data_IF_851733318121
#
_entry.id   IF_851733318121
#
_cell.length_a   1.000
_cell.length_b   1.000
_cell.length_c   1.000
_cell.angle_alpha   90.00
_cell.angle_beta   90.00
_cell.angle_gamma   90.00
#
_symmetry.space_group_name_H-M   'P 1'
#
loop_
_entity.id
_entity.type
_entity.pdbx_description
1 polymer ?
#
# COMPACT_ATOMS: atom_id res chain seq x y z
N UNK A 1 -64.32 65.17 -1.95
CA UNK A 1 -64.41 64.59 -3.01
C UNK A 1 -62.86 63.54 -2.82
N UNK A 2 -61.87 64.01 -3.05
CA UNK A 2 -60.54 63.39 -3.26
C UNK A 2 -59.85 63.38 -2.37
N UNK A 3 -59.86 64.39 -1.25
CA UNK A 3 -59.36 63.99 -0.01
C UNK A 3 -59.85 62.42 0.96
N UNK A 4 -61.22 62.58 0.70
CA UNK A 4 -61.57 61.03 1.33
C UNK A 4 -61.22 60.01 0.73
N UNK A 5 -61.09 60.08 -0.94
CA UNK A 5 -60.69 58.54 -1.52
C UNK A 5 -59.10 58.85 -1.19
N UNK A 6 -58.36 59.46 -0.75
CA UNK A 6 -56.74 59.39 -0.36
C UNK A 6 -56.56 58.44 1.14
N UNK A 7 -57.39 58.92 1.91
CA UNK A 7 -57.50 58.69 3.16
C UNK A 7 -58.15 57.15 2.94
N UNK A 8 -59.28 57.07 2.14
CA UNK A 8 -59.78 55.36 1.62
C UNK A 8 -58.83 54.21 1.45
N UNK A 9 -57.66 54.76 0.25
CA UNK A 9 -57.01 53.65 0.28
C UNK A 9 -55.67 53.90 0.95
N UNK A 10 -54.99 54.68 1.78
CA UNK A 10 -54.43 54.52 2.69
C UNK A 10 -54.72 53.34 3.98
N UNK A 11 -56.04 53.23 4.06
CA UNK A 11 -56.81 52.52 4.94
C UNK A 11 -56.72 51.03 4.48
N UNK A 12 -56.41 50.79 3.08
CA UNK A 12 -56.03 49.88 2.62
C UNK A 12 -54.85 49.05 2.04
N UNK A 13 -54.19 50.22 1.81
CA UNK A 13 -52.90 49.90 2.21
C UNK A 13 -52.28 49.55 3.40
N UNK A 14 -52.90 50.06 4.76
CA UNK A 14 -52.29 49.66 6.08
C UNK A 14 -53.08 48.77 6.13
N UNK A 15 -54.07 48.13 5.33
CA UNK A 15 -54.91 46.54 6.11
C UNK A 15 -54.23 45.91 5.35
N UNK A 16 -52.98 45.64 4.51
CA UNK A 16 -52.83 44.59 3.50
C UNK A 16 -51.40 44.01 4.82
N UNK A 17 -51.31 42.76 4.38
CA UNK A 17 -50.23 41.85 5.04
C UNK A 17 -49.18 41.27 4.05
N UNK A 18 -47.79 40.90 3.75
CA UNK A 18 -46.72 40.48 3.32
C UNK A 18 -47.41 40.04 1.87
N UNK A 19 -48.23 38.73 2.54
CA UNK A 19 -48.82 38.00 0.99
C UNK A 19 -49.88 38.78 -0.01
N UNK A 20 -50.77 39.34 0.70
CA UNK A 20 -51.66 40.60 -0.37
C UNK A 20 -50.63 41.26 -0.89
N UNK A 21 -49.17 42.08 -0.30
CA UNK A 21 -47.99 42.96 -0.43
C UNK A 21 -47.46 41.96 -2.10
N UNK A 22 -47.07 40.51 -1.70
CA UNK A 22 -46.68 39.77 -2.88
C UNK A 22 -47.45 39.84 -4.09
N UNK A 23 -48.54 39.49 -3.87
CA UNK A 23 -49.16 38.66 -5.15
C UNK A 23 -49.69 40.04 -6.19
N UNK A 24 -49.27 41.11 -5.48
CA UNK A 24 -50.07 42.53 -6.68
C UNK A 24 -48.55 42.50 -7.76
N UNK A 25 -47.34 42.10 -7.00
CA UNK A 25 -46.44 42.08 -8.31
C UNK A 25 -45.63 43.53 -8.11
N UNK A 26 -44.46 43.59 -9.03
CA UNK A 26 -43.72 45.02 -8.19
C UNK A 26 -44.52 46.41 -9.32
N UNK A 27 -44.60 45.63 -10.04
CA UNK A 27 -44.98 47.06 -11.27
C UNK A 27 -46.33 47.41 -10.75
N UNK A 28 -47.34 47.10 -10.00
CA UNK A 28 -48.70 47.40 -9.44
C UNK A 28 -47.90 48.07 -8.09
N UNK A 29 -47.22 47.60 -7.16
CA UNK A 29 -46.87 48.48 -6.23
C UNK A 29 -46.26 49.42 -6.23
N UNK A 30 -45.38 49.58 -7.06
CA UNK A 30 -44.52 51.01 -7.47
C UNK A 30 -45.83 52.05 -8.18
N UNK A 31 -46.93 51.19 -9.25
CA UNK A 31 -47.51 52.21 -9.66
C UNK A 31 -48.56 52.26 -8.27
N UNK A 32 -49.26 51.91 -7.38
CA UNK A 32 -50.18 52.60 -6.09
C UNK A 32 -49.35 53.33 -5.50
N UNK A 33 -47.41 53.14 -5.32
CA UNK A 33 -46.92 53.91 -4.24
C UNK A 33 -47.08 55.31 -4.80
N UNK A 34 -46.79 55.21 -6.60
CA UNK A 34 -46.66 56.54 -7.03
C UNK A 34 -47.98 57.33 -7.06
N UNK A 35 -48.73 56.87 -7.07
CA UNK A 35 -49.97 57.76 -7.58
C UNK A 35 -50.80 58.15 -5.89
N UNK A 36 -50.37 57.23 -5.12
CA UNK A 36 -50.79 57.95 -3.87
C UNK A 36 -50.15 58.78 -3.25
N UNK A 37 -48.88 58.89 -3.42
CA UNK A 37 -47.86 60.28 -3.02
C UNK A 37 -47.95 61.38 -4.10
N UNK A 38 -48.49 60.73 -5.17
CA UNK A 38 -48.39 62.28 -6.16
C UNK A 38 -49.66 62.69 -6.05
N UNK A 39 -50.78 62.30 -5.38
CA UNK A 39 -52.00 62.73 -5.10
C UNK A 39 -52.03 63.31 -3.68
N UNK A 40 -51.38 62.67 -2.17
CA UNK A 40 -51.32 63.37 -1.29
C UNK A 40 -50.27 64.98 -1.32
N UNK A 41 -49.18 64.98 -2.41
CA UNK A 41 -48.38 65.99 -2.58
C UNK A 41 -49.32 67.07 -3.13
N UNK A 42 -50.14 66.80 -4.59
CA UNK A 42 -50.93 67.67 -4.59
C UNK A 42 -51.47 68.04 -3.90
N UNK A 43 -52.51 67.43 -2.90
CA UNK A 43 -53.35 67.79 -1.81
C UNK A 43 -52.98 68.88 -0.82
N UNK A 44 -51.18 68.46 -0.38
CA UNK A 44 -50.50 69.44 0.64
C UNK A 44 -49.64 70.46 -0.02
N UNK A 45 -49.76 70.77 -1.41
CA UNK A 45 -49.31 71.89 -1.88
C UNK A 45 -51.00 73.33 -2.53
N UNK A 46 -51.80 72.38 -2.53
CA UNK A 46 -53.28 73.24 -2.88
C UNK A 46 -53.79 73.85 -1.61
N UNK A 47 -53.21 73.34 -0.25
CA UNK A 47 -54.00 73.64 1.60
C UNK A 47 -52.96 74.27 2.21
N UNK A 48 -53.81 74.56 3.42
CA UNK A 48 -52.90 75.86 4.08
C UNK A 48 -52.38 74.38 5.43
N UNK A 49 -50.81 75.40 5.30
CA UNK A 49 -49.75 74.39 6.36
C UNK A 49 -50.19 74.16 7.81
N UNK A 50 -51.59 75.06 8.21
CA UNK A 50 -51.83 74.89 9.34
C UNK A 50 -53.17 74.31 9.74
N UNK A 51 -53.70 73.87 8.21
CA UNK A 51 -54.78 72.65 8.63
C UNK A 51 -54.71 71.36 9.41
N UNK A 52 -55.91 71.37 10.34
CA UNK A 52 -55.35 69.94 11.01
C UNK A 52 -55.53 68.55 10.38
N UNK A 53 -56.14 68.25 9.04
CA UNK A 53 -56.18 67.42 8.19
C UNK A 53 -55.60 67.34 7.44
N UNK A 54 -54.21 68.09 6.74
CA UNK A 54 -53.44 68.16 6.12
C UNK A 54 -52.15 67.53 6.60
N UNK A 55 -52.00 68.28 8.21
CA UNK A 55 -50.89 67.68 9.12
C UNK A 55 -51.24 65.91 9.42
N UNK A 56 -52.51 65.85 9.25
CA UNK A 56 -53.19 64.21 9.48
C UNK A 56 -52.40 63.76 8.27
N UNK A 57 -52.89 64.27 6.72
CA UNK A 57 -52.22 63.41 5.56
C UNK A 57 -51.22 63.21 5.84
N UNK A 58 -50.26 64.14 6.09
CA UNK A 58 -49.02 63.84 5.98
C UNK A 58 -48.11 63.16 6.84
N UNK A 59 -48.86 62.62 7.96
CA UNK A 59 -48.75 61.65 9.28
C UNK A 59 -48.58 60.16 8.28
N UNK A 60 -50.26 60.47 7.84
CA UNK A 60 -50.41 59.07 7.56
C UNK A 60 -49.79 58.22 6.28
N UNK A 61 -49.33 59.55 5.37
CA UNK A 61 -48.50 59.10 4.10
C UNK A 61 -47.03 58.40 4.70
N UNK A 62 -46.97 59.42 5.79
CA UNK A 62 -45.24 59.01 6.39
C UNK A 62 -45.44 57.18 6.60
N UNK A 63 -46.58 57.37 7.41
CA UNK A 63 -46.60 55.66 7.81
C UNK A 63 -46.71 54.88 6.62
N UNK A 64 -47.51 54.87 5.47
CA UNK A 64 -47.76 54.37 4.58
C UNK A 64 -46.71 54.12 3.36
N UNK A 65 -45.68 55.07 3.61
CA UNK A 65 -44.60 54.96 2.88
C UNK A 65 -43.42 54.03 3.94
N UNK A 66 -43.49 54.14 5.25
CA UNK A 66 -42.42 53.36 5.82
C UNK A 66 -43.26 52.01 5.62
N UNK A 67 -44.34 51.59 5.60
CA UNK A 67 -44.96 49.99 5.30
C UNK A 67 -45.15 49.92 4.08
N UNK A 68 -44.44 49.99 3.20
CA UNK A 68 -44.56 49.88 1.59
C UNK A 68 -42.52 49.76 1.61
N UNK A 69 -41.61 50.85 2.55
CA UNK A 69 -40.37 50.51 2.53
C UNK A 69 -40.16 49.18 3.40
N UNK A 70 -40.59 48.97 4.25
CA UNK A 70 -40.80 47.42 5.17
C UNK A 70 -41.54 46.21 4.51
N UNK A 71 -42.57 46.75 3.89
CA UNK A 71 -42.91 45.61 2.53
C UNK A 71 -42.01 45.35 1.75
N UNK A 72 -41.35 45.74 1.10
CA UNK A 72 -40.42 45.82 -0.02
C UNK A 72 -39.27 45.11 0.66
N UNK A 73 -38.61 45.64 2.02
CA UNK A 73 -37.27 45.01 2.46
C UNK A 73 -37.38 43.75 3.03
N UNK A 74 -38.94 42.80 3.09
CA UNK A 74 -39.41 41.69 3.76
C UNK A 74 -39.60 41.03 2.44
N UNK A 75 -40.37 41.84 1.36
CA UNK A 75 -40.31 40.71 0.05
C UNK A 75 -38.51 40.78 -0.61
N UNK A 76 -37.92 41.74 -0.66
CA UNK A 76 -36.48 41.08 -0.73
C UNK A 76 -36.10 40.12 -0.64
N UNK A 77 -36.06 40.23 0.93
CA UNK A 77 -35.40 39.21 2.02
C UNK A 77 -36.36 37.74 1.94
N UNK A 78 -37.18 37.63 1.72
CA UNK A 78 -38.11 36.64 1.31
C UNK A 78 -37.41 35.88 -0.21
N UNK A 79 -37.47 36.56 -1.69
CA UNK A 79 -37.01 36.45 -2.56
C UNK A 79 -34.88 35.90 -2.23
N UNK A 80 -34.35 36.85 -1.61
CA UNK A 80 -33.20 36.39 -1.04
C UNK A 80 -32.74 34.90 -0.48
N UNK A 81 -33.77 34.69 0.47
CA UNK A 81 -33.57 33.32 1.27
C UNK A 81 -34.31 32.61 0.43
N UNK A 82 -35.38 32.78 -0.81
CA UNK A 82 -35.17 31.37 -1.75
C UNK A 82 -34.60 31.43 -2.48
N UNK A 83 -33.69 32.31 -3.19
CA UNK A 83 -32.42 32.34 -3.65
C UNK A 83 -31.43 31.51 -3.41
N UNK A 84 -31.01 31.88 -1.63
CA UNK A 84 -30.26 30.98 -1.44
C UNK A 84 -30.42 29.64 -1.32
N UNK A 85 -31.74 28.87 -0.72
CA UNK A 85 -32.16 27.69 -0.78
C UNK A 85 -31.83 26.89 -1.80
N UNK A 86 -32.39 27.88 -3.28
CA UNK A 86 -32.24 27.45 -4.15
C UNK A 86 -30.88 26.71 -4.89
N UNK A 87 -30.25 27.74 -4.93
CA UNK A 87 -28.62 27.39 -4.76
C UNK A 87 -28.12 26.31 -3.75
N UNK A 88 -27.98 26.37 -2.66
CA UNK A 88 -27.63 25.17 -1.82
C UNK A 88 -28.34 24.08 -2.33
N UNK A 89 -29.35 23.77 -2.79
CA UNK A 89 -30.19 22.14 -3.20
C UNK A 89 -29.68 22.15 -4.15
N UNK A 90 -29.29 22.82 -5.20
CA UNK A 90 -29.23 22.61 -6.37
C UNK A 90 -26.67 22.55 -6.35
N UNK A 91 -26.16 22.88 -5.76
CA UNK A 91 -24.92 22.44 -5.33
C UNK A 91 -25.27 21.92 -4.73
N UNK A 92 -25.45 21.13 -3.93
CA UNK A 92 -25.45 20.06 -2.67
C UNK A 92 -25.62 18.93 -3.97
N UNK A 93 -26.71 18.79 -4.71
CA UNK A 93 -27.21 17.48 -5.44
C UNK A 93 -26.21 17.56 -6.48
N UNK A 94 -25.83 18.42 -6.78
CA UNK A 94 -24.65 18.46 -8.32
C UNK A 94 -23.47 17.96 -7.12
N UNK A 95 -22.73 18.16 -6.36
CA UNK A 95 -21.67 17.29 -5.67
C UNK A 95 -22.25 16.06 -4.96
N UNK A 96 -23.25 15.47 -4.31
CA UNK A 96 -23.54 14.52 -4.24
C UNK A 96 -23.28 13.47 -5.15
N UNK A 97 -23.79 14.01 -6.83
CA UNK A 97 -24.06 13.04 -7.67
C UNK A 97 -22.17 12.85 -8.05
N UNK A 98 -21.45 13.63 -7.83
CA UNK A 98 -19.90 13.50 -8.08
C UNK A 98 -19.52 13.16 -7.29
N UNK A 99 -19.70 13.14 -6.10
CA UNK A 99 -19.17 11.89 -5.02
C UNK A 99 -19.56 10.95 -5.18
N UNK A 100 -20.63 10.71 -5.59
CA UNK A 100 -21.38 8.71 -5.66
C UNK A 100 -20.55 8.46 -6.77
N UNK A 101 -20.33 9.07 -7.98
CA UNK A 101 -19.22 8.60 -8.97
C UNK A 101 -18.29 8.53 -8.73
N UNK A 102 -17.16 9.50 -7.56
CA UNK A 102 -16.13 9.24 -6.95
C UNK A 102 -15.82 7.75 -6.24
N UNK A 103 -17.09 7.33 -5.43
CA UNK A 103 -17.25 6.37 -4.67
C UNK A 103 -17.17 5.14 -5.73
N UNK A 104 -18.28 5.17 -6.52
CA UNK A 104 -18.06 3.95 -7.36
C UNK A 104 -17.03 3.74 -8.20
N UNK A 105 -16.56 4.69 -8.68
CA UNK A 105 -14.51 4.57 -9.11
C UNK A 105 -14.09 3.86 -7.99
N UNK A 106 -13.88 4.70 -6.84
CA UNK A 106 -12.93 3.65 -5.96
C UNK A 106 -13.33 2.58 -5.34
N UNK A 107 -14.99 2.10 -5.10
CA UNK A 107 -14.88 0.92 -5.23
C UNK A 107 -14.93 -0.21 -5.59
N UNK A 108 -15.28 0.16 -7.09
CA UNK A 108 -14.78 -0.77 -8.51
C UNK A 108 -13.31 -0.94 -8.24
N UNK A 109 -12.29 -0.52 -7.98
CA UNK A 109 -10.57 -0.03 -8.25
C UNK A 109 -10.31 -1.46 -6.68
N UNK A 110 -11.08 -0.72 -5.60
CA UNK A 110 -10.37 -1.82 -4.64
C UNK A 110 -10.55 -2.57 -4.43
N UNK A 111 -11.97 -3.29 -5.02
CA UNK A 111 -12.68 -4.61 -4.96
C UNK A 111 -11.47 -5.53 -6.48
N UNK A 112 -11.03 -4.79 -7.15
CA UNK A 112 -10.26 -5.43 -8.63
C UNK A 112 -9.02 -5.65 -7.81
N UNK A 113 -8.45 -7.32 -8.57
CA UNK A 113 -7.45 -7.68 -7.98
C UNK A 113 -6.19 -7.34 -7.72
N UNK A 114 -5.16 -7.62 -6.94
CA UNK A 114 -4.17 -7.24 -6.45
C UNK A 114 -2.88 -7.41 -7.38
N UNK A 115 -2.14 -6.34 -7.70
CA UNK A 115 -1.36 -6.38 -9.09
C UNK A 115 -0.18 -7.25 -9.12
N UNK A 116 0.33 -8.05 -9.73
CA UNK A 116 1.67 -9.18 -9.69
C UNK A 116 2.76 -9.05 -10.61
N UNK A 117 2.98 -7.69 -10.55
CA UNK A 117 4.29 -7.00 -11.17
C UNK A 117 3.89 -5.94 -10.90
N UNK A 118 5.72 -5.46 -11.03
CA UNK A 118 5.52 -3.89 -10.54
C UNK A 118 5.04 -2.90 -12.03
N UNK A 119 5.32 -2.94 -12.85
CA UNK A 119 4.54 -1.99 -13.98
C UNK A 119 3.02 -2.29 -13.62
N UNK A 120 1.92 -3.44 -13.76
CA UNK A 120 1.12 -3.20 -13.40
C UNK A 120 0.52 -2.45 -12.05
N UNK A 121 1.55 -2.07 -10.99
CA UNK A 121 1.41 -1.75 -9.96
C UNK A 121 1.60 -0.19 -9.72
N UNK A 122 2.17 0.06 -11.16
CA UNK A 122 2.81 1.41 -11.34
C UNK A 122 1.77 2.26 -11.80
N UNK A 123 1.26 1.10 -12.79
CA UNK A 123 0.08 1.96 -13.95
C UNK A 123 -1.09 2.12 -12.74
N UNK A 124 -1.49 1.36 -11.95
CA UNK A 124 -2.55 1.66 -10.83
C UNK A 124 -2.27 3.05 -9.79
N UNK A 125 -1.13 2.96 -9.50
CA UNK A 125 -0.89 4.18 -8.91
C UNK A 125 -0.82 5.45 -9.71
N UNK A 126 -0.36 5.82 -10.99
CA UNK A 126 -0.79 6.48 -11.68
C UNK A 126 -1.94 6.97 -12.02
N UNK A 127 -2.88 6.03 -12.06
CA UNK A 127 -4.47 5.96 -12.49
C UNK A 127 -5.43 6.33 -11.01
N UNK A 128 -4.58 6.41 -10.02
CA UNK A 128 -4.68 6.42 -8.55
C UNK A 128 -4.77 7.99 -8.43
N UNK A 129 -3.33 8.33 -8.88
CA UNK A 129 -2.82 9.77 -8.72
C UNK A 129 -4.04 10.95 -9.13
N UNK A 130 -3.72 10.26 -10.08
CA UNK A 130 -5.18 11.26 -10.90
C UNK A 130 -6.47 11.16 -10.36
N UNK A 131 -6.80 10.04 -10.02
CA UNK A 131 -8.34 9.89 -9.57
C UNK A 131 -8.23 11.20 -8.05
N UNK A 132 -7.38 11.21 -7.56
CA UNK A 132 -6.91 12.19 -6.36
C UNK A 132 -7.21 13.52 -6.54
N UNK A 133 -6.42 13.58 -7.64
CA UNK A 133 -6.52 14.74 -8.61
C UNK A 133 -7.79 15.82 -8.73
N UNK A 134 -8.43 14.72 -9.48
CA UNK A 134 -9.74 14.95 -9.77
C UNK A 134 -10.89 14.93 -8.38
N UNK A 135 -10.77 14.08 -7.56
CA UNK A 135 -11.48 14.67 -6.18
C UNK A 135 -10.84 16.26 -5.21
N UNK A 136 -9.83 16.03 -5.22
CA UNK A 136 -9.06 17.49 -4.78
C UNK A 136 -9.85 18.51 -5.46
N UNK A 137 -10.08 18.15 -6.79
CA UNK A 137 -10.55 19.80 -7.86
C UNK A 137 -11.93 19.46 -7.25
N UNK A 138 -13.02 19.01 -6.36
CA UNK A 138 -14.26 19.07 -5.57
C UNK A 138 -14.13 19.77 -4.86
N UNK A 139 -12.91 20.10 -3.81
CA UNK A 139 -12.71 20.79 -2.79
C UNK A 139 -13.36 22.39 -2.48
N UNK A 140 -13.18 23.42 -3.77
CA UNK A 140 -13.91 24.25 -3.94
C UNK A 140 -15.35 24.05 -3.81
N UNK A 141 -16.22 23.41 -4.34
CA UNK A 141 -17.79 23.38 -4.22
C UNK A 141 -17.99 22.35 -3.22
N UNK A 142 -17.16 21.60 -2.43
CA UNK A 142 -17.41 21.60 -0.63
C UNK A 142 -17.36 22.57 -0.25
N UNK A 143 -16.76 23.98 -0.05
CA UNK A 143 -16.58 24.94 0.80
C UNK A 143 -17.23 25.49 0.00
N UNK A 144 -17.73 25.49 -0.94
CA UNK A 144 -19.20 26.98 -1.52
C UNK A 144 -20.47 26.23 -0.86
N UNK A 145 -20.49 25.04 -1.05
CA UNK A 145 -21.91 24.35 -0.74
C UNK A 145 -21.64 24.91 0.87
N UNK A 146 -20.94 24.78 1.42
CA UNK A 146 -20.85 24.99 2.97
C UNK A 146 -21.26 26.49 3.24
N UNK A 147 -20.65 27.58 2.66
CA UNK A 147 -20.65 28.96 2.48
C UNK A 147 -22.42 29.54 2.39
N UNK A 148 -22.73 28.90 1.05
CA UNK A 148 -24.23 28.43 0.75
C UNK A 148 -25.03 28.40 1.73
N UNK A 149 -25.05 27.44 2.34
CA UNK A 149 -25.46 26.77 3.22
C UNK A 149 -25.74 27.98 4.66
N UNK A 150 -24.68 28.27 5.01
CA UNK A 150 -24.09 29.36 6.55
C UNK A 150 -25.42 30.71 5.33
N UNK A 151 -25.65 31.08 4.67
CA UNK A 151 -26.00 32.43 4.02
C UNK A 151 -27.98 32.19 4.06
N UNK A 152 -28.04 30.80 4.24
CA UNK A 152 -29.57 30.27 4.32
C UNK A 152 -29.75 30.66 5.40
N UNK A 153 -31.06 31.60 5.21
CA UNK A 153 -31.74 32.65 6.23
C UNK A 153 -32.81 31.76 7.51
N UNK A 154 -33.74 30.47 6.57
CA UNK A 154 -34.19 29.37 7.28
C UNK A 154 -33.68 27.76 7.51
N UNK A 155 -32.62 27.51 8.04
CA UNK A 155 -31.92 26.09 7.89
C UNK A 155 -33.10 25.42 7.97
N UNK A 156 -33.62 24.31 7.01
CA UNK A 156 -33.92 23.21 8.08
C UNK A 156 -33.06 21.69 8.21
N UNK A 157 -33.90 20.98 9.18
CA UNK A 157 -33.14 19.63 9.74
C UNK A 157 -32.92 18.95 8.45
N UNK A 158 -33.56 18.59 7.38
CA UNK A 158 -33.31 18.20 6.02
C UNK A 158 -31.98 18.62 5.17
N UNK A 159 -32.27 19.90 5.12
CA UNK A 159 -30.67 20.50 4.81
C UNK A 159 -29.80 20.38 5.33
N UNK A 160 -29.83 20.34 7.18
CA UNK A 160 -28.38 19.92 7.34
C UNK A 160 -28.01 18.35 7.33
N UNK A 161 -29.14 17.60 7.45
CA UNK A 161 -28.92 16.43 7.10
C UNK A 161 -28.56 15.84 5.61
N UNK A 162 -28.45 16.55 4.52
CA UNK A 162 -27.91 16.72 3.31
C UNK A 162 -26.88 16.73 2.90
N UNK A 163 -26.37 18.13 3.88
CA UNK A 163 -24.99 18.76 3.85
C UNK A 163 -23.92 17.56 4.88
N UNK A 164 -24.46 16.97 6.15
CA UNK A 164 -23.72 16.31 6.71
C UNK A 164 -23.60 15.06 5.89
N UNK A 165 -24.41 14.60 5.33
CA UNK A 165 -24.01 13.17 4.11
C UNK A 165 -22.72 13.41 3.71
N UNK A 166 -23.28 14.45 2.71
CA UNK A 166 -21.66 15.10 1.48
C UNK A 166 -20.61 14.81 2.65
N UNK A 167 -20.66 15.83 3.42
CA UNK A 167 -19.46 15.98 4.08
C UNK A 167 -18.83 14.33 4.79
N UNK A 168 -19.41 14.12 5.23
CA UNK A 168 -19.29 12.77 5.57
C UNK A 168 -18.81 11.65 4.52
N UNK A 169 -19.65 11.30 3.00
CA UNK A 169 -19.06 10.79 2.53
C UNK A 169 -17.71 11.28 1.91
N UNK A 170 -17.20 12.98 1.63
CA UNK A 170 -16.24 13.55 1.44
C UNK A 170 -15.13 12.84 2.33
N UNK A 171 -14.91 13.18 3.35
CA UNK A 171 -14.10 12.38 3.92
C UNK A 171 -13.70 10.90 3.95
N UNK A 172 -15.11 10.23 4.02
CA UNK A 172 -14.78 8.66 4.03
C UNK A 172 -14.53 8.37 2.48
N UNK A 173 -14.38 9.47 1.35
CA UNK A 173 -13.84 8.99 0.41
C UNK A 173 -12.28 8.97 0.65
N UNK A 174 -11.92 10.25 0.73
CA UNK A 174 -10.08 10.48 1.28
C UNK A 174 -9.93 9.43 2.18
N UNK A 175 -10.35 9.26 3.08
CA UNK A 175 -9.90 7.78 4.32
C UNK A 175 -9.89 6.65 3.46
N UNK A 176 -10.52 6.24 1.97
CA UNK A 176 -10.91 5.15 1.66
C UNK A 176 -9.32 5.45 0.24
N UNK A 177 -9.67 6.26 -0.12
CA UNK A 177 -8.56 6.21 -1.03
C UNK A 177 -7.21 6.48 -0.69
N UNK A 178 -6.38 6.85 0.65
CA UNK A 178 -5.71 6.64 1.16
C UNK A 178 -5.26 5.26 1.78
N UNK A 179 -6.59 4.63 2.10
CA UNK A 179 -6.22 3.33 3.02
C UNK A 179 -5.67 2.32 1.27
N UNK A 180 -6.41 2.91 0.16
CA UNK A 180 -6.20 2.31 -1.25
C UNK A 180 -4.88 2.12 -1.02
N UNK A 181 -4.15 3.59 -1.12
CA UNK A 181 -3.03 3.80 -1.75
C UNK A 181 -1.83 3.45 -0.59
N UNK A 182 -2.43 3.00 0.66
CA UNK A 182 -1.48 2.72 1.46
C UNK A 182 -1.18 1.13 1.20
N UNK A 183 -2.27 0.60 0.71
CA UNK A 183 -2.39 -1.09 0.22
C UNK A 183 -1.99 -1.23 -1.22
N UNK A 184 -1.40 -0.14 -1.88
CA UNK A 184 -0.76 -0.41 -3.18
C UNK A 184 0.81 -0.34 -2.61
N UNK A 185 1.40 0.83 -1.90
CA UNK A 185 2.14 0.57 -1.36
C UNK A 185 3.13 -0.94 -0.63
N UNK A 186 2.07 -1.13 0.00
CA UNK A 186 2.47 -2.50 0.86
C UNK A 186 2.45 -3.55 -0.61
N UNK A 187 1.82 -3.90 -0.95
CA UNK A 187 1.67 -4.67 -2.58
C UNK A 187 2.99 -4.47 -3.19
N UNK A 188 3.05 -3.67 -2.99
CA UNK A 188 5.12 -2.81 -3.89
C UNK A 188 5.92 -3.61 -3.22
N UNK A 189 5.78 -3.00 -1.95
CA UNK A 189 7.11 -3.44 -0.74
C UNK A 189 7.27 -5.24 -1.31
N UNK A 190 6.13 -5.72 -1.21
CA UNK A 190 6.34 -7.57 -0.84
C UNK A 190 6.77 -7.62 -2.42
N UNK A 191 6.05 -7.15 -3.50
CA UNK A 191 6.42 -7.25 -5.13
C UNK A 191 8.27 -7.66 -5.08
N UNK A 192 8.67 -6.62 -5.15
CA UNK A 192 9.97 -5.74 -4.98
C UNK A 192 10.12 -7.06 -3.93
N UNK A 193 10.49 -7.52 -2.69
CA UNK A 193 10.88 -8.39 -1.77
C UNK A 193 11.01 -9.69 -2.19
N UNK A 194 9.66 -9.94 -3.09
CA UNK A 194 9.83 -11.21 -3.88
C UNK A 194 10.82 -11.28 -4.94
N UNK A 195 10.90 -10.39 -5.76
CA UNK A 195 11.67 -10.15 -6.75
C UNK A 195 12.88 -10.12 -6.57
N UNK A 196 13.76 -9.98 -5.55
CA UNK A 196 14.98 -9.60 -4.86
C UNK A 196 15.37 -10.75 -4.02
N UNK A 197 14.95 -11.34 -3.05
CA UNK A 197 14.34 -12.74 -3.00
C UNK A 197 14.47 -13.77 -3.37
N UNK A 198 13.75 -13.73 -4.79
CA UNK A 198 14.28 -14.76 -5.99
C UNK A 198 14.93 -15.18 -6.03
N UNK A 199 15.99 -13.73 -6.61
CA UNK A 199 17.20 -13.55 -6.80
C UNK A 199 18.31 -14.07 -5.66
N UNK A 200 18.09 -13.79 -4.98
CA UNK A 200 19.30 -13.96 -3.77
C UNK A 200 19.26 -16.03 -3.65
N UNK A 201 17.62 -16.15 -3.61
CA UNK A 201 17.74 -17.76 -3.22
C UNK A 201 18.06 -18.68 -4.52
N UNK A 202 17.97 -18.12 -5.99
CA UNK A 202 18.51 -18.98 -7.02
C UNK A 202 20.21 -18.20 -7.00
N UNK A 203 20.57 -17.71 -6.80
CA UNK A 203 22.44 -17.74 -6.59
C UNK A 203 22.67 -18.43 -5.57
N UNK A 204 21.66 -18.74 -4.37
CA UNK A 204 22.47 -19.86 -3.25
C UNK A 204 22.29 -21.09 -4.14
N UNK A 205 21.09 -21.14 -4.93
CA UNK A 205 20.44 -22.99 -5.25
C UNK A 205 21.94 -23.21 -6.47
N UNK A 206 22.36 -21.94 -7.10
CA UNK A 206 23.07 -22.13 -8.33
C UNK A 206 24.55 -22.46 -7.57
N UNK A 207 24.89 -21.90 -6.25
CA UNK A 207 26.46 -22.18 -5.47
C UNK A 207 26.10 -23.51 -4.86
N UNK A 208 24.73 -23.80 -4.35
CA UNK A 208 25.12 -25.47 -3.84
C UNK A 208 24.81 -26.33 -4.86
N UNK A 209 23.97 -26.30 -6.21
CA UNK A 209 24.35 -26.69 -7.40
C UNK A 209 26.17 -27.80 -7.74
N UNK A 210 26.74 -26.34 -7.75
CA UNK A 210 28.36 -26.43 -8.28
C UNK A 210 29.19 -27.13 -7.08
N UNK A 211 28.68 -27.31 -6.41
CA UNK A 211 28.93 -28.31 -5.07
C UNK A 211 28.61 -29.91 -4.72
N UNK A 212 27.39 -30.35 -6.17
CA UNK A 212 27.13 -31.77 -5.92
C UNK A 212 27.67 -32.80 -5.96
N UNK A 213 29.07 -32.29 -6.94
CA UNK A 213 30.47 -33.59 -6.79
C UNK A 213 31.61 -33.12 -6.18
N UNK A 214 31.51 -33.73 -5.03
CA UNK A 214 33.24 -33.35 -4.20
C UNK A 214 34.18 -33.59 -4.76
N UNK A 215 35.46 -33.13 -5.03
CA UNK A 215 36.74 -33.13 -4.99
C UNK A 215 37.63 -34.06 -4.82
N UNK A 216 38.37 -35.06 -5.41
CA UNK A 216 38.86 -36.11 -4.90
C UNK A 216 40.61 -35.74 -4.43
N UNK A 217 40.70 -34.44 -4.56
CA UNK A 217 41.92 -33.95 -4.16
C UNK A 217 41.93 -32.78 -2.53
N UNK A 218 42.58 -33.27 -1.87
CA UNK A 218 42.89 -32.76 -0.19
C UNK A 218 42.73 -31.78 0.13
N UNK A 219 43.59 -30.46 -0.95
CA UNK A 219 43.55 -28.98 -1.00
C UNK A 219 42.06 -28.75 -1.70
N UNK A 220 41.87 -29.10 -2.70
CA UNK A 220 40.48 -28.62 -3.31
C UNK A 220 39.12 -28.80 -2.35
N UNK A 221 39.50 -30.28 -1.71
CA UNK A 221 38.01 -30.72 -1.19
C UNK A 221 38.35 -29.74 -0.03
N UNK A 222 39.35 -29.08 0.84
CA UNK A 222 39.21 -27.62 2.01
C UNK A 222 39.12 -26.58 0.77
N UNK A 223 39.46 -26.48 -0.45
CA UNK A 223 38.61 -25.12 -0.25
C UNK A 223 36.89 -25.09 -0.61
N UNK A 224 36.43 -26.30 -0.80
CA UNK A 224 35.07 -26.46 -1.36
C UNK A 224 34.68 -26.19 0.63
N UNK A 225 35.32 -26.86 1.47
CA UNK A 225 34.82 -26.84 2.28
C UNK A 225 34.64 -25.23 3.30
N UNK A 226 35.78 -24.56 2.92
CA UNK A 226 35.87 -23.10 3.20
C UNK A 226 34.94 -22.46 2.43
N UNK A 227 34.64 -22.62 1.31
CA UNK A 227 33.45 -21.85 0.65
C UNK A 227 32.14 -21.76 1.34
N UNK A 228 31.61 -23.54 1.83
CA UNK A 228 30.70 -23.80 2.00
C UNK A 228 30.94 -23.16 3.41
N UNK A 229 31.65 -22.76 3.98
CA UNK A 229 31.38 -22.04 5.51
C UNK A 229 31.24 -20.69 5.45
N UNK A 230 31.71 -19.92 4.14
CA UNK A 230 31.18 -18.80 3.52
C UNK A 230 29.99 -18.91 3.62
N UNK A 231 29.72 -19.52 2.43
CA UNK A 231 28.36 -19.55 2.32
C UNK A 231 26.76 -19.29 3.30
N UNK A 232 27.01 -20.66 4.68
CA UNK A 232 26.42 -21.04 6.02
C UNK A 232 26.58 -19.04 6.46
N UNK A 233 27.51 -18.63 6.53
CA UNK A 233 27.55 -16.76 6.74
C UNK A 233 26.89 -16.05 6.14
N UNK A 234 27.18 -16.24 4.72
CA UNK A 234 26.14 -15.57 3.76
C UNK A 234 24.58 -16.10 3.91
N UNK A 235 24.03 -17.35 4.16
CA UNK A 235 22.83 -17.54 4.08
C UNK A 235 22.16 -16.82 5.75
N UNK A 236 22.88 -16.91 6.45
CA UNK A 236 22.74 -16.64 8.04
C UNK A 236 22.33 -15.11 7.88
N UNK A 237 22.91 -14.35 6.72
CA UNK A 237 22.99 -12.85 6.85
C UNK A 237 21.57 -12.34 6.18
N UNK A 238 20.77 -13.66 4.91
CA UNK A 238 20.12 -13.16 4.20
C UNK A 238 18.58 -13.32 4.98
N UNK A 239 18.60 -14.37 5.74
CA UNK A 239 17.31 -14.77 6.64
C UNK A 239 16.33 -13.69 6.85
N UNK A 240 17.03 -12.66 7.88
CA UNK A 240 16.51 -11.44 7.92
C UNK A 240 15.65 -11.16 6.79
N UNK A 241 16.18 -11.30 5.31
CA UNK A 241 15.09 -10.63 4.01
C UNK A 241 13.52 -11.39 3.88
N UNK A 242 14.12 -12.75 4.17
CA UNK A 242 12.68 -14.13 4.31
C UNK A 242 11.98 -13.84 5.08
N UNK A 243 13.02 -13.37 6.58
CA UNK A 243 11.37 -12.92 7.80
C UNK A 243 10.58 -11.53 7.35
N UNK A 244 11.13 -11.10 6.86
CA UNK A 244 10.66 -9.45 6.51
C UNK A 244 9.69 -9.33 5.50
N UNK A 245 10.21 -10.15 4.00
CA UNK A 245 9.13 -10.46 3.18
C UNK A 245 7.88 -11.18 3.95
N UNK A 246 7.94 -12.16 5.04
CA UNK A 246 7.07 -13.06 5.15
C UNK A 246 6.00 -12.02 6.19
N UNK A 247 6.69 -11.03 6.79
CA UNK A 247 6.10 -10.09 7.94
C UNK A 247 5.37 -9.31 6.64
N UNK A 248 6.18 -8.79 5.78
CA UNK A 248 5.48 -7.67 4.83
C UNK A 248 3.73 -7.90 4.06
N UNK A 249 3.78 -9.88 3.66
CA UNK A 249 2.38 -10.24 3.03
C UNK A 249 1.21 -10.27 4.22
N UNK A 250 2.03 -10.37 5.59
CA UNK A 250 0.74 -10.42 6.38
C UNK A 250 0.06 -8.71 6.44
N UNK A 251 1.19 -8.03 6.24
CA UNK A 251 0.87 -6.78 6.77
C UNK A 251 0.13 -6.40 5.28
N UNK A 252 0.34 -6.54 4.45
CA UNK A 252 -0.62 -6.13 2.69
C UNK A 252 -1.91 -7.34 3.64
N UNK A 253 -2.14 -8.13 3.94
CA UNK A 253 -3.04 -8.71 4.31
C UNK A 253 -4.09 -7.58 4.70
N UNK A 254 -3.61 -7.35 5.73
CA UNK A 254 -4.50 -6.52 6.94
C UNK A 254 -4.59 -4.90 6.54
N UNK A 255 -3.78 -4.68 5.57
CA UNK A 255 -4.36 -3.31 4.61
C UNK A 255 -5.54 -4.03 4.06
N UNK A 256 -5.71 -5.03 2.66
CA UNK A 256 -6.42 -5.53 1.83
C UNK A 256 -7.58 -5.51 2.21
N UNK A 257 -7.61 -5.96 3.70
CA UNK A 257 -9.19 -6.82 4.64
C UNK A 257 -9.27 -5.09 5.12
N UNK A 258 -8.78 -4.53 5.28
CA UNK A 258 -9.07 -3.03 5.86
C UNK A 258 -9.52 -2.31 4.78
N UNK A 259 -9.40 -2.52 3.45
CA UNK A 259 -9.83 -1.65 2.19
C UNK A 259 -10.89 -2.48 1.72
N UNK A 260 -11.16 -3.49 1.71
CA UNK A 260 -12.60 -4.10 1.36
C UNK A 260 -13.62 -4.38 2.74
N UNK A 261 -13.99 -3.80 3.33
CA UNK A 261 -14.93 -3.74 4.76
C UNK A 261 -16.58 -4.39 4.01
N UNK A 262 -16.34 -4.66 2.88
CA UNK A 262 -17.91 -4.93 2.37
C UNK A 262 -17.63 -6.63 1.55
N UNK A 263 -17.05 -6.82 1.44
CA UNK A 263 -15.92 -8.22 0.59
C UNK A 263 -16.67 -9.23 2.11
N UNK A 264 -16.65 -10.48 1.51
CA UNK A 264 -17.14 -11.40 1.98
C UNK A 264 -16.71 -12.94 1.91
N UNK A 265 -15.63 -13.52 2.10
CA UNK A 265 -15.65 -14.94 2.06
C UNK A 265 -13.80 -14.24 1.86
N UNK A 266 -13.19 -15.46 1.36
CA UNK A 266 -12.05 -15.18 0.93
C UNK A 266 -10.98 -14.23 0.03
N UNK A 267 -9.85 -13.74 -0.11
CA UNK A 267 -9.45 -13.16 -1.07
C UNK A 267 -8.87 -13.67 -2.02
N UNK A 268 -9.21 -14.14 -2.89
CA UNK A 268 -8.50 -15.44 -3.32
C UNK A 268 -7.12 -14.87 -4.19
N UNK A 269 -6.93 -13.18 -4.63
CA UNK A 269 -5.68 -12.76 -4.94
C UNK A 269 -5.29 -12.74 -4.00
N UNK A 270 -5.31 -12.17 -2.82
CA UNK A 270 -4.40 -12.63 -1.83
C UNK A 270 -3.85 -13.59 -1.61
N UNK A 271 -4.58 -14.24 -0.78
CA UNK A 271 -3.80 -16.33 -1.21
C UNK A 271 -3.11 -16.16 -2.16
N UNK A 272 -3.15 -16.12 -3.61
CA UNK A 272 -2.29 -16.27 -4.47
C UNK A 272 -0.82 -15.72 -4.31
N UNK A 273 -0.56 -14.23 -3.51
CA UNK A 273 0.09 -13.71 -3.42
C UNK A 273 1.51 -14.03 -2.22
N UNK A 274 0.26 -14.56 -1.09
CA UNK A 274 0.86 -15.18 -0.24
C UNK A 274 1.18 -17.01 -0.84
N UNK A 275 1.06 -17.41 -1.56
CA UNK A 275 1.30 -18.67 -2.15
C UNK A 275 2.04 -18.57 -2.72
N UNK A 276 2.80 -17.12 -3.43
CA UNK A 276 4.38 -16.98 -3.74
C UNK A 276 5.12 -16.87 -2.80
N UNK A 277 4.71 -16.47 -2.07
CA UNK A 277 6.12 -15.98 -0.63
C UNK A 277 6.47 -17.48 0.27
N UNK A 278 4.90 -17.97 0.62
CA UNK A 278 5.86 -19.52 1.05
C UNK A 278 6.39 -20.34 0.19
N UNK A 279 5.97 -20.28 -1.38
CA UNK A 279 6.71 -21.12 -2.36
C UNK A 279 8.19 -20.59 -2.43
N UNK A 280 8.08 -19.10 -2.10
CA UNK A 280 9.77 -19.29 -1.68
C UNK A 280 10.31 -19.09 -0.89
N UNK A 281 10.00 -18.86 0.14
CA UNK A 281 10.02 -19.76 1.91
C UNK A 281 10.79 -21.10 2.04
N UNK A 282 9.69 -22.13 0.94
CA UNK A 282 10.05 -23.17 0.80
C UNK A 282 10.89 -23.59 0.35
N UNK A 283 12.02 -22.90 -0.91
CA UNK A 283 13.01 -23.04 -1.46
C UNK A 283 13.82 -22.25 -0.75
N UNK A 284 13.77 -21.55 0.75
CA UNK A 284 15.00 -21.18 1.25
C UNK A 284 15.28 -21.70 2.48
N UNK A 285 14.15 -22.79 2.69
CA UNK A 285 14.48 -23.56 3.90
C UNK A 285 15.13 -24.68 2.84
N UNK A 286 14.80 -25.44 2.38
CA UNK A 286 15.52 -25.97 0.90
C UNK A 286 16.86 -25.72 0.76
N UNK A 287 17.16 -25.01 0.64
CA UNK A 287 18.21 -24.04 0.41
C UNK A 287 19.28 -24.42 1.83
N UNK A 288 18.79 -23.98 3.29
CA UNK A 288 19.09 -23.98 4.41
C UNK A 288 19.63 -25.82 4.61
N UNK A 289 18.55 -26.35 4.46
CA UNK A 289 18.82 -28.18 4.95
C UNK A 289 19.78 -28.51 3.82
N UNK A 290 20.15 -28.23 2.85
CA UNK A 290 20.64 -28.69 2.02
C UNK A 290 22.11 -28.14 2.17
N UNK A 291 21.91 -26.69 2.62
CA UNK A 291 23.90 -26.58 2.82
C UNK A 291 24.20 -27.18 4.26
N UNK A 292 23.44 -27.50 5.18
CA UNK A 292 23.85 -28.41 5.86
C UNK A 292 24.34 -29.39 5.28
N UNK A 293 23.21 -30.37 4.53
CA UNK A 293 23.42 -31.64 4.33
C UNK A 293 25.32 -31.34 3.63
N UNK A 294 25.48 -30.66 2.86
CA UNK A 294 26.60 -30.34 2.04
C UNK A 294 28.00 -30.20 2.49
N UNK A 295 27.98 -28.99 4.02
CA UNK A 295 29.03 -29.37 4.77
C UNK A 295 29.30 -30.42 5.32
N UNK A 296 28.68 -31.10 5.86
CA UNK A 296 28.68 -32.48 6.86
C UNK A 296 29.26 -33.16 5.83
N UNK A 297 28.85 -33.44 4.21
CA UNK A 297 29.11 -34.38 3.48
C UNK A 297 30.70 -34.37 3.35
N UNK A 298 30.95 -32.58 2.68
CA UNK A 298 32.36 -32.28 2.99
C UNK A 298 32.91 -32.65 3.75
N UNK A 299 32.91 -32.62 5.13
CA UNK A 299 33.67 -32.47 6.11
C UNK A 299 34.36 -33.90 6.40
N UNK A 300 33.06 -34.86 6.21
CA UNK A 300 33.22 -36.45 6.40
C UNK A 300 34.21 -36.72 5.31
N UNK A 301 33.58 -36.10 4.00
CA UNK A 301 34.69 -36.79 3.01
C UNK A 301 36.29 -35.78 2.88
N UNK A 302 36.43 -34.91 3.27
CA UNK A 302 37.61 -34.53 3.83
C UNK A 302 38.63 -35.20 4.96
N UNK A 303 37.65 -35.66 5.64
CA UNK A 303 38.53 -36.74 6.96
C UNK A 303 39.09 -37.77 6.65
N UNK A 304 38.53 -38.73 5.55
CA UNK A 304 38.35 -39.46 5.22
C UNK A 304 39.33 -39.36 4.28
N UNK A 305 39.64 -38.68 3.48
CA UNK A 305 40.17 -38.26 2.01
C UNK A 305 41.88 -38.15 2.63
N UNK A 306 42.16 -37.20 3.58
CA UNK A 306 42.90 -36.67 4.85
C UNK A 306 43.87 -38.36 5.16
N UNK A 307 42.46 -38.76 5.80
CA UNK A 307 43.46 -40.27 6.21
C UNK A 307 43.82 -41.40 5.46
N UNK A 308 43.60 -41.25 4.04
CA UNK A 308 43.58 -42.13 3.31
C UNK A 308 45.18 -41.55 2.43
N UNK A 309 44.76 -40.28 2.45
CA UNK A 309 46.71 -39.65 1.78
C UNK A 309 47.59 -39.97 2.35
N UNK A 310 47.53 -39.34 4.04
CA UNK A 310 48.50 -39.54 4.73
C UNK A 310 49.11 -41.78 4.96
N UNK A 311 47.76 -42.06 5.31
CA UNK A 311 48.46 -43.71 5.19
C UNK A 311 48.79 -43.62 3.66
N UNK A 312 47.95 -43.99 2.94
CA UNK A 312 48.78 -44.03 1.64
C UNK A 312 50.16 -43.37 1.18
N UNK A 313 51.18 -42.36 1.34
CA UNK A 313 52.18 -41.83 1.50
C UNK A 313 52.99 -42.58 2.89
N UNK A 314 52.67 -42.85 3.92
CA UNK A 314 52.97 -43.49 4.56
C UNK A 314 53.78 -45.02 4.29
N UNK A 315 52.73 -45.88 3.49
CA UNK A 315 53.28 -47.11 2.91
C UNK A 315 53.58 -46.94 1.60
N UNK A 316 53.69 -45.82 0.74
CA UNK A 316 54.23 -45.93 -0.33
C UNK A 316 56.14 -44.97 0.27
N UNK A 317 55.99 -44.45 0.71
CA UNK A 317 57.61 -44.14 1.13
C UNK A 317 58.30 -45.70 1.51
N UNK A 318 57.40 -46.37 2.72
CA UNK A 318 58.19 -47.51 3.11
C UNK A 318 58.25 -48.12 2.28
N UNK A 319 57.49 -48.72 0.85
CA UNK A 319 57.61 -49.45 -0.02
C UNK A 319 59.03 -48.73 -1.19
N UNK A 320 59.38 -47.59 -1.25
CA UNK A 320 60.24 -47.24 -2.05
C UNK A 320 61.35 -47.35 -1.43
N UNK A 321 61.58 -47.12 -0.01
CA UNK A 321 63.13 -47.19 0.85
C UNK A 321 63.24 -48.72 0.94
N UNK A 322 62.21 -49.84 1.34
CA UNK A 322 62.45 -51.50 1.12
C UNK A 322 62.78 -51.38 -0.33
N UNK A 323 62.38 -51.11 -1.21
CA UNK A 323 62.57 -51.55 -3.02
C UNK A 323 63.81 -50.93 -2.87
N UNK A 324 64.46 -50.10 -2.20
CA UNK A 324 65.66 -49.41 -2.54
C UNK A 324 66.64 -49.94 -1.82
N UNK A 325 66.29 -50.72 -0.35
CA UNK A 325 67.36 -52.05 0.09
C UNK A 325 67.29 -52.70 -0.30
N UNK A 326 66.46 -53.84 -0.90
CA UNK A 326 66.06 -54.74 -2.00
C UNK A 326 67.17 -54.46 -3.16
N UNK A 327 67.65 -54.03 -4.01
CA UNK A 327 68.10 -53.01 -5.10
C UNK A 327 69.42 -53.30 -4.50
N UNK A 328 70.31 -52.85 -3.24
CA UNK A 328 71.02 -52.44 -3.09
C UNK A 328 72.37 -54.12 -1.99
N UNK A 329 71.17 -55.15 -1.99
CA UNK A 329 71.46 -56.29 -1.58
C UNK A 329 72.72 -56.84 -2.64
N UNK A 330 73.40 -57.58 -1.79
CA UNK A 330 74.83 -58.00 -3.10
C UNK A 330 74.31 -59.38 -2.93
N UNK A 331 74.90 -59.82 -4.60
CA UNK A 331 75.04 -61.30 -4.40
C UNK A 331 75.35 -62.33 -3.60
N UNK A 332 74.66 -63.22 -3.69
CA UNK A 332 74.76 -64.46 -2.97
C UNK A 332 76.01 -65.06 -3.27
N UNK A 333 77.12 -65.28 -2.40
CA UNK A 333 78.08 -66.15 -2.72
C UNK A 333 78.38 -66.92 -1.17
N UNK A 334 79.97 -66.90 -0.99
CA UNK A 334 80.35 -67.86 -0.13
C UNK A 334 79.76 -67.66 1.18
N UNK A 335 79.67 -66.59 1.76
CA UNK A 335 78.58 -66.46 2.68
C UNK A 335 77.04 -66.14 2.77
N UNK A 336 76.37 -67.23 2.19
CA UNK A 336 75.23 -67.30 2.03
C UNK A 336 74.18 -67.22 2.83
N UNK A 337 74.68 -67.69 4.09
CA UNK A 337 74.01 -67.28 5.74
C UNK A 337 73.83 -66.01 6.06
N UNK A 338 74.62 -64.99 6.01
CA UNK A 338 75.15 -63.84 6.56
C UNK A 338 74.49 -62.86 5.47
N UNK A 339 74.71 -63.15 4.25
CA UNK A 339 73.65 -62.74 3.28
C UNK A 339 72.03 -62.97 2.80
N UNK A 340 71.70 -63.65 3.56
CA UNK A 340 70.65 -64.05 3.48
C UNK A 340 69.73 -63.19 4.88
N UNK A 341 70.31 -62.92 5.75
CA UNK A 341 69.27 -62.24 6.59
C UNK A 341 68.45 -61.05 6.62
N UNK A 342 69.41 -60.10 5.46
CA UNK A 342 68.82 -58.88 5.10
C UNK A 342 67.69 -59.13 4.68
N UNK A 343 67.89 -60.24 3.67
CA UNK A 343 66.52 -60.62 3.16
C UNK A 343 65.25 -61.18 3.38
N UNK A 344 65.33 -61.74 4.53
CA UNK A 344 64.62 -62.14 5.85
C UNK A 344 63.65 -61.52 6.40
N UNK A 345 64.88 -60.25 6.99
CA UNK A 345 64.35 -59.21 7.21
C UNK A 345 63.65 -58.17 6.76
N UNK A 346 63.84 -57.91 5.26
CA UNK A 346 62.63 -57.81 4.61
C UNK A 346 61.26 -58.09 4.23
N UNK A 347 61.61 -59.53 4.41
CA UNK A 347 60.68 -60.19 4.07
C UNK A 347 59.74 -60.47 5.29
N UNK A 348 60.14 -60.32 6.73
CA UNK A 348 59.47 -60.01 7.53
C UNK A 348 58.39 -58.72 7.63
N UNK A 349 59.43 -57.50 7.19
CA UNK A 349 58.82 -55.99 7.38
C UNK A 349 57.48 -55.93 6.24
N UNK A 350 57.66 -56.63 5.13
CA UNK A 350 56.46 -57.23 4.25
C UNK A 350 55.46 -57.50 4.82
N UNK A 351 55.20 -58.62 5.67
CA UNK A 351 54.40 -59.43 6.10
C UNK A 351 53.50 -58.51 7.52
N UNK A 352 54.65 -57.60 8.12
CA UNK A 352 54.35 -56.70 9.01
C UNK A 352 53.26 -55.70 8.63
N UNK A 353 53.83 -55.36 7.53
CA UNK A 353 53.33 -54.44 6.94
C UNK A 353 51.86 -54.55 5.92
N UNK A 354 51.66 -55.79 5.80
CA UNK A 354 50.22 -56.14 5.46
C UNK A 354 48.78 -55.95 5.92
N UNK A 355 48.87 -56.03 7.25
CA UNK A 355 47.62 -55.27 7.84
C UNK A 355 47.54 -53.33 7.42
N UNK A 356 48.63 -52.84 7.51
CA UNK A 356 48.59 -51.09 7.05
C UNK A 356 48.40 -51.29 5.70
N UNK A 357 48.76 -51.37 5.14
CA UNK A 357 47.93 -51.60 3.48
C UNK A 357 46.60 -52.45 3.24
N UNK A 358 46.52 -52.64 3.89
CA UNK A 358 44.66 -53.99 3.79
C UNK A 358 43.89 -52.17 4.26
N UNK A 359 44.51 -51.77 5.38
CA UNK A 359 43.50 -50.65 5.76
C UNK A 359 43.63 -48.92 5.15
N UNK A 360 45.07 -49.15 4.58
CA UNK A 360 44.80 -47.53 3.54
C UNK A 360 43.87 -48.27 2.40
N UNK A 361 43.63 -49.17 1.79
CA UNK A 361 42.67 -50.14 0.93
C UNK A 361 41.03 -49.97 1.19
N UNK A 362 40.91 -50.00 2.90
CA UNK A 362 39.56 -49.70 3.62
C UNK A 362 39.17 -48.37 3.48
N UNK A 363 40.24 -47.38 4.09
CA UNK A 363 39.81 -46.08 4.07
C UNK A 363 39.77 -45.30 2.54
N UNK A 364 40.13 -45.57 1.58
CA UNK A 364 40.08 -45.64 -0.06
C UNK A 364 38.81 -45.71 -0.63
N UNK A 365 38.29 -46.41 -0.36
CA UNK A 365 37.06 -47.39 -0.82
C UNK A 365 36.02 -46.90 0.23
N UNK A 366 36.26 -46.85 1.43
CA UNK A 366 35.27 -45.89 2.28
C UNK A 366 35.16 -44.50 1.45
N UNK A 367 35.95 -44.06 1.61
CA UNK A 367 36.20 -42.75 1.04
C UNK A 367 35.16 -42.47 -0.63
N UNK A 368 35.28 -43.14 -1.57
CA UNK A 368 34.64 -43.49 -3.00
C UNK A 368 33.63 -43.83 -2.56
N UNK A 369 32.81 -44.55 -1.77
CA UNK A 369 31.28 -45.03 -1.26
C UNK A 369 30.78 -43.98 -0.45
N UNK A 370 31.04 -43.05 0.08
CA UNK A 370 30.31 -42.31 1.35
C UNK A 370 30.77 -40.47 0.75
N UNK A 371 32.08 -39.75 0.00
CA UNK A 371 32.58 -38.97 -0.74
C UNK A 371 31.02 -38.70 -2.01
N UNK A 372 29.93 -38.32 -1.68
CA UNK A 372 29.18 -38.34 -2.58
C UNK A 372 28.23 -36.91 -2.57
#
# INVERSE_FOLDING_TARGET
MRQNMIFATIKVVKSWDLAQFLAMGQEQRNAIRKALNEDADKLLQEGDPADPQLRRLRREMEEVNRLFDEFERRARAEEESKNATRNFNDQIASLQASLDEAERTLAVRTAAFLPRDLDSLEHLVIEHKEFETQLQALGPEVEDVQVTFRSVARKTPAMQTKLDKCLNKWNQLWSSSHLYIERLKCVEIVLTGLEEATTVVSEFELKLASYEELPSEVDALQAVHEDLLNLQNSVSQQQIVIDQLTEDVHNARRLVEKSRPTHRGPHADLERLEADVSRLTNRWENVCEQLVDRLRSCEAAYGLLQTYANSYQTEVSWVDESYGKLNNLAPIGINAKEQLEPTKALYNSVVEKTQAVEQVNVVGGRFIREAK
#
